data_IF_948859981295
#
_entry.id   IF_948859981295
#
_cell.length_a   1.000
_cell.length_b   1.000
_cell.length_c   1.000
_cell.angle_alpha   90.00
_cell.angle_beta   90.00
_cell.angle_gamma   90.00
#
_symmetry.space_group_name_H-M   'P 1'
#
loop_
_entity.id
_entity.type
_entity.pdbx_description
1 polymer ?
#
# COMPACT_ATOMS: atom_id res chain seq x y z
N UNK A 1 -3.32 28.16 -54.37
CA UNK A 1 -2.47 27.10 -54.26
C UNK A 1 -2.57 27.20 -53.00
N UNK A 2 -3.47 25.62 -52.91
CA UNK A 2 -3.60 25.09 -51.80
C UNK A 2 -2.63 23.59 -51.09
N UNK A 3 -1.35 23.68 -50.29
CA UNK A 3 -0.40 23.00 -50.21
C UNK A 3 -1.10 21.86 -49.15
N UNK A 4 -1.85 20.84 -50.33
CA UNK A 4 -2.29 19.84 -49.70
C UNK A 4 -1.01 18.73 -48.70
N UNK A 5 -1.02 18.99 -47.20
CA UNK A 5 -0.32 18.59 -46.40
C UNK A 5 -0.47 16.77 -46.76
N UNK A 6 -0.07 16.29 -47.16
CA UNK A 6 0.39 14.34 -47.36
C UNK A 6 -0.04 14.09 -45.56
N UNK A 7 -0.49 12.92 -45.15
CA UNK A 7 -0.84 12.95 -44.06
C UNK A 7 0.77 11.45 -43.68
N UNK A 8 1.42 12.12 -42.74
CA UNK A 8 2.62 11.00 -42.67
C UNK A 8 2.17 9.95 -41.92
N UNK A 9 2.92 9.07 -43.09
CA UNK A 9 3.27 7.68 -42.47
C UNK A 9 3.34 7.51 -41.01
N UNK A 10 2.18 6.87 -39.96
CA UNK A 10 2.73 6.58 -39.14
C UNK A 10 3.67 5.39 -38.86
N UNK A 11 4.82 5.34 -38.25
CA UNK A 11 6.30 4.48 -38.59
C UNK A 11 5.39 3.21 -38.13
N UNK A 12 6.23 2.29 -38.17
CA UNK A 12 5.54 0.28 -37.50
C UNK A 12 6.58 0.56 -36.21
N UNK A 13 7.26 1.28 -35.81
CA UNK A 13 7.47 1.02 -34.83
C UNK A 13 6.24 1.85 -33.47
N UNK A 14 5.50 3.09 -33.96
CA UNK A 14 4.87 3.49 -32.77
C UNK A 14 3.49 2.66 -32.72
N UNK A 15 3.33 1.82 -33.49
CA UNK A 15 1.81 0.73 -33.79
C UNK A 15 2.35 -0.33 -32.60
N UNK A 16 3.61 -1.00 -33.09
CA UNK A 16 4.17 -1.53 -32.06
C UNK A 16 4.33 -1.50 -30.22
N UNK A 17 4.48 0.03 -29.84
CA UNK A 17 4.98 0.45 -28.67
C UNK A 17 3.32 0.74 -28.04
N UNK A 18 1.76 0.70 -29.20
CA UNK A 18 0.70 1.01 -28.20
C UNK A 18 0.35 -0.51 -28.47
N UNK A 19 0.36 -1.50 -28.83
CA UNK A 19 0.63 -2.71 -28.65
C UNK A 19 0.55 -3.26 -27.23
N UNK A 20 1.68 -2.82 -27.15
CA UNK A 20 2.29 -3.79 -25.98
C UNK A 20 1.75 -2.29 -24.82
N UNK A 21 1.81 -1.32 -24.92
CA UNK A 21 0.93 -0.47 -24.24
C UNK A 21 -0.61 -1.63 -23.85
N UNK A 22 -1.35 -1.44 -24.79
CA UNK A 22 -2.29 -1.97 -24.01
C UNK A 22 -2.73 -3.48 -23.81
N UNK A 23 -1.72 -4.25 -24.13
CA UNK A 23 -1.33 -5.76 -23.43
C UNK A 23 -0.99 -5.55 -21.94
N UNK A 24 -0.27 -4.57 -21.42
CA UNK A 24 -0.01 -4.56 -20.17
C UNK A 24 -0.97 -3.72 -19.41
N UNK A 25 -1.67 -3.37 -20.18
CA UNK A 25 -3.14 -2.79 -19.67
C UNK A 25 -4.06 -3.73 -18.92
N UNK A 26 -4.25 -4.45 -20.00
CA UNK A 26 -4.77 -5.83 -19.75
C UNK A 26 -4.58 -6.23 -18.68
N UNK A 27 -3.36 -6.70 -18.66
CA UNK A 27 -2.91 -7.69 -17.63
C UNK A 27 -2.68 -7.04 -16.33
N UNK A 28 -2.60 -5.83 -16.04
CA UNK A 28 -2.93 -4.72 -14.67
C UNK A 28 -4.16 -4.93 -14.21
N UNK A 29 -5.50 -4.63 -15.06
CA UNK A 29 -6.73 -4.91 -14.98
C UNK A 29 -6.64 -6.37 -14.48
N UNK A 30 -6.25 -7.54 -15.53
CA UNK A 30 -6.81 -9.19 -15.06
C UNK A 30 -6.64 -9.30 -13.52
N UNK A 31 -5.03 -8.71 -13.28
CA UNK A 31 -4.19 -8.63 -12.10
C UNK A 31 -5.14 -8.43 -10.72
N UNK A 32 -5.66 -7.02 -10.79
CA UNK A 32 -6.59 -6.70 -10.06
C UNK A 32 -8.18 -7.27 -10.16
N UNK A 33 -8.27 -8.11 -10.91
CA UNK A 33 -9.59 -8.87 -11.09
C UNK A 33 -9.42 -10.39 -10.03
N UNK A 34 -8.57 -10.81 -10.81
CA UNK A 34 -8.05 -11.94 -9.69
C UNK A 34 -7.82 -12.08 -8.15
N UNK A 35 -7.51 -10.57 -7.65
CA UNK A 35 -6.78 -10.10 -6.82
C UNK A 35 -8.17 -10.18 -5.40
N UNK A 36 -8.93 -10.47 -5.98
CA UNK A 36 -10.24 -9.60 -5.17
C UNK A 36 -11.60 -10.73 -5.50
N UNK A 37 -11.93 -11.78 -5.57
CA UNK A 37 -12.78 -13.01 -5.99
C UNK A 37 -14.36 -12.47 -5.36
N UNK A 38 -15.14 -11.93 -5.62
CA UNK A 38 -16.27 -10.54 -5.59
C UNK A 38 -16.24 -9.56 -5.44
N UNK A 39 -15.30 -8.69 -5.72
CA UNK A 39 -15.59 -7.14 -5.98
C UNK A 39 -15.98 -6.74 -7.04
N UNK A 40 -16.26 -5.50 -7.39
CA UNK A 40 -16.62 -5.09 -8.23
C UNK A 40 -15.59 -4.75 -9.40
N UNK A 41 -15.97 -5.02 -11.09
CA UNK A 41 -14.66 -4.64 -11.94
C UNK A 41 -14.49 -3.71 -11.65
N UNK A 42 -12.78 -3.15 -11.60
CA UNK A 42 -12.40 -2.01 -11.06
C UNK A 42 -12.44 -0.87 -12.11
N UNK A 43 -13.18 0.02 -11.92
CA UNK A 43 -12.98 1.56 -12.86
C UNK A 43 -11.55 2.03 -13.61
N UNK A 44 -11.85 2.06 -14.86
CA UNK A 44 -10.69 2.39 -15.66
C UNK A 44 -10.79 3.69 -15.95
N UNK A 45 -9.88 4.83 -16.00
CA UNK A 45 -10.68 5.74 -17.05
C UNK A 45 -9.10 6.46 -16.95
N UNK A 46 -9.29 7.35 -17.94
CA UNK A 46 -7.46 8.29 -18.82
C UNK A 46 -8.23 9.47 -19.18
N UNK A 47 -7.30 10.49 -18.74
CA UNK A 47 -7.50 12.30 -18.97
C UNK A 47 -5.95 12.59 -19.52
N UNK A 48 -6.55 13.68 -20.22
CA UNK A 48 -5.43 14.34 -21.32
C UNK A 48 -5.17 15.47 -20.65
N UNK A 49 -4.31 16.09 -20.49
CA UNK A 49 -3.89 17.26 -20.27
C UNK A 49 -2.69 17.76 -20.68
N UNK A 50 -3.06 19.33 -21.05
CA UNK A 50 -1.76 20.15 -21.54
C UNK A 50 -1.18 21.05 -20.55
N UNK A 51 -0.33 20.69 -19.37
CA UNK A 51 0.51 21.34 -18.71
C UNK A 51 1.14 22.74 -19.62
N UNK A 52 0.60 23.80 -18.56
CA UNK A 52 1.02 25.04 -19.07
C UNK A 52 2.60 25.75 -18.38
N UNK A 53 3.88 26.14 -19.32
CA UNK A 53 4.86 26.02 -18.11
C UNK A 53 4.91 26.46 -16.90
N UNK A 54 5.32 25.75 -16.32
CA UNK A 54 5.49 26.67 -14.64
C UNK A 54 4.01 25.97 -13.77
N UNK A 55 3.01 25.81 -14.79
CA UNK A 55 2.20 25.25 -13.91
C UNK A 55 2.41 23.70 -13.21
N UNK A 56 1.84 23.67 -11.97
CA UNK A 56 1.35 22.22 -11.20
C UNK A 56 0.75 21.49 -11.77
N UNK A 57 0.43 20.25 -11.51
CA UNK A 57 -0.59 19.36 -11.92
C UNK A 57 -1.42 19.30 -10.63
N UNK A 58 -0.84 19.84 -9.29
CA UNK A 58 -2.17 20.23 -8.52
C UNK A 58 -2.35 18.72 -8.05
N UNK A 59 -1.51 17.68 -7.62
CA UNK A 59 -1.83 16.31 -7.08
C UNK A 59 -0.44 16.09 -6.02
N UNK A 60 -0.75 15.44 -5.00
CA UNK A 60 0.06 14.78 -4.16
C UNK A 60 -0.09 13.00 -4.29
N UNK A 61 1.20 12.51 -4.25
CA UNK A 61 0.91 10.83 -4.96
C UNK A 61 2.39 10.63 -3.87
N UNK A 62 1.53 9.60 -3.38
CA UNK A 62 2.29 8.16 -2.87
C UNK A 62 2.52 7.14 -3.29
N UNK A 63 4.49 6.39 -3.26
CA UNK A 63 4.32 5.31 -3.75
C UNK A 63 3.59 4.15 -3.05
N UNK A 64 3.18 2.99 -3.62
CA UNK A 64 2.29 1.81 -3.23
C UNK A 64 4.00 0.52 -3.05
N UNK A 65 3.97 0.43 -1.54
CA UNK A 65 4.62 -0.72 -1.28
C UNK A 65 3.65 -1.63 -0.60
N UNK A 66 2.54 -1.57 -0.53
CA UNK A 66 1.53 -2.59 -0.15
C UNK A 66 1.26 -3.32 -0.54
N UNK A 67 1.17 -3.63 -1.93
CA UNK A 67 0.53 -4.71 -2.30
C UNK A 67 1.21 -4.98 -3.91
N UNK A 68 1.49 -6.64 -4.12
CA UNK A 68 2.41 -6.90 -5.01
C UNK A 68 2.25 -6.58 -6.50
N UNK A 69 0.70 -6.22 -7.05
CA UNK A 69 0.50 -6.37 -7.97
C UNK A 69 0.39 -4.55 -8.39
N UNK A 70 0.71 -3.66 -7.50
CA UNK A 70 0.18 -2.40 -7.21
C UNK A 70 1.98 -1.92 -6.99
N UNK A 71 2.51 -2.33 -7.31
CA UNK A 71 4.63 -2.28 -6.70
C UNK A 71 4.91 -1.32 -8.16
N UNK A 72 4.31 -1.22 -9.25
CA UNK A 72 4.40 0.01 -10.03
C UNK A 72 3.86 0.72 -10.80
N UNK A 73 3.08 1.92 -9.94
CA UNK A 73 2.54 2.75 -9.79
C UNK A 73 2.38 3.90 -8.62
N UNK A 74 1.90 4.61 -8.95
CA UNK A 74 1.46 6.00 -7.92
C UNK A 74 0.21 5.97 -7.48
N UNK A 75 -0.31 6.51 -5.83
CA UNK A 75 -1.41 6.78 -5.29
C UNK A 75 -1.40 8.13 -4.81
N UNK A 76 -3.30 8.79 -5.75
CA UNK A 76 -3.35 9.93 -5.65
C UNK A 76 -3.38 10.38 -3.57
N UNK A 77 -2.21 10.62 -3.19
CA UNK A 77 -2.44 11.46 -2.19
C UNK A 77 -3.78 12.19 -1.52
N UNK A 78 -3.29 13.47 -2.06
CA UNK A 78 -3.99 14.91 -2.32
C UNK A 78 -4.49 15.38 -3.40
N UNK A 79 -5.62 16.13 -3.73
CA UNK A 79 -5.73 17.27 -4.45
C UNK A 79 -5.63 18.60 -4.49
N UNK A 80 -4.78 19.48 -4.95
CA UNK A 80 -5.17 20.91 -4.80
C UNK A 80 -6.16 21.44 -5.33
N UNK A 81 -6.78 22.37 -4.88
CA UNK A 81 -8.05 23.33 -5.37
C UNK A 81 -7.62 24.08 -7.05
N UNK A 82 -6.82 24.92 -7.02
CA UNK A 82 -5.81 25.64 -7.58
C UNK A 82 -4.68 24.58 -8.82
N UNK A 83 -4.69 23.04 -8.84
CA UNK A 83 -4.71 22.60 -9.60
C UNK A 83 -5.32 22.37 -11.28
N UNK A 84 -4.28 22.05 -12.33
CA UNK A 84 -4.66 21.57 -13.32
C UNK A 84 -5.85 20.47 -13.28
N UNK A 85 -5.69 19.59 -12.59
CA UNK A 85 -6.54 17.97 -12.57
C UNK A 85 -7.55 18.28 -11.47
N UNK A 86 -7.76 19.42 -11.14
CA UNK A 86 -8.76 20.26 -9.97
C UNK A 86 -9.53 21.23 -11.28
N UNK A 87 -9.03 21.66 -11.88
CA UNK A 87 -9.81 22.08 -13.02
C UNK A 87 -10.16 21.18 -14.03
N UNK A 88 -9.83 20.03 -14.44
CA UNK A 88 -10.02 19.10 -15.38
C UNK A 88 -11.42 18.39 -14.64
N UNK A 89 -11.41 17.91 -13.75
CA UNK A 89 -12.17 17.49 -12.43
C UNK A 89 -13.72 18.09 -12.88
N UNK A 90 -13.54 19.36 -12.47
CA UNK A 90 -14.70 20.81 -12.80
C UNK A 90 -15.60 20.63 -14.27
N UNK A 91 -14.81 19.95 -14.98
CA UNK A 91 -15.13 19.66 -16.36
C UNK A 91 -16.17 17.96 -16.65
N UNK A 92 -15.79 17.51 -15.67
CA UNK A 92 -16.66 16.05 -15.34
C UNK A 92 -17.38 15.65 -14.70
N UNK A 93 -18.12 14.45 -15.32
CA UNK A 93 -19.27 14.57 -14.33
C UNK A 93 -18.67 12.48 -13.63
N UNK A 94 -18.85 12.51 -12.49
CA UNK A 94 -19.42 11.05 -11.57
C UNK A 94 -19.17 10.17 -12.76
N UNK A 95 -18.66 8.94 -12.84
CA UNK A 95 -17.75 8.53 -11.86
C UNK A 95 -15.99 8.91 -12.68
N UNK A 96 -15.98 9.76 -13.13
CA UNK A 96 -14.47 9.80 -14.06
C UNK A 96 -14.38 10.99 -13.83
N UNK A 97 -14.61 11.50 -12.20
CA UNK A 97 -13.81 12.31 -11.64
C UNK A 97 -12.14 11.91 -10.98
N UNK A 98 -11.15 12.64 -10.70
CA UNK A 98 -9.81 12.42 -10.22
C UNK A 98 -10.01 12.23 -8.58
N UNK A 99 -9.67 11.31 -7.99
CA UNK A 99 -10.34 11.74 -6.46
C UNK A 99 -8.83 10.81 -5.50
N UNK A 100 -8.57 11.31 -4.45
CA UNK A 100 -7.59 11.08 -3.37
C UNK A 100 -8.33 9.48 -3.20
N UNK A 101 -6.61 8.29 -3.38
CA UNK A 101 -6.91 6.91 -3.18
C UNK A 101 -6.97 6.57 -4.99
N UNK A 102 -7.28 7.14 -5.63
CA UNK A 102 -6.66 6.61 -7.04
C UNK A 102 -5.62 6.14 -7.37
N UNK A 103 -5.74 4.86 -8.49
CA UNK A 103 -4.16 4.54 -8.52
C UNK A 103 -3.55 5.12 -9.68
N UNK A 104 -2.73 5.68 -10.32
CA UNK A 104 -2.16 6.13 -11.25
C UNK A 104 -0.76 4.89 -11.85
N UNK A 105 -1.25 4.29 -12.85
CA UNK A 105 -0.72 2.89 -13.45
C UNK A 105 -0.25 3.10 -15.06
N UNK A 106 -0.15 4.08 -15.49
CA UNK A 106 0.21 4.62 -16.61
C UNK A 106 0.19 6.58 -17.09
N UNK A 107 1.65 6.71 -17.38
CA UNK A 107 1.90 8.43 -17.93
C UNK A 107 2.46 8.15 -19.03
N UNK A 108 1.41 8.37 -20.45
CA UNK A 108 2.06 8.21 -21.59
C UNK A 108 2.34 6.75 -22.01
N UNK A 109 3.17 6.85 -22.55
CA UNK A 109 3.64 5.33 -22.81
C UNK A 109 4.81 4.51 -21.82
N UNK A 110 4.73 5.45 -20.84
CA UNK A 110 5.50 4.95 -19.31
C UNK A 110 4.69 4.06 -18.76
N UNK A 111 5.14 2.92 -18.19
CA UNK A 111 4.51 2.03 -17.10
C UNK A 111 5.56 1.36 -16.52
N UNK A 112 5.22 0.55 -15.27
CA UNK A 112 5.80 -0.57 -14.94
C UNK A 112 6.87 0.01 -14.11
N UNK A 113 7.65 1.43 -14.27
CA UNK A 113 8.22 2.57 -13.45
C UNK A 113 8.04 3.25 -13.15
N UNK A 114 7.61 3.56 -11.82
CA UNK A 114 7.05 4.71 -10.81
C UNK A 114 8.15 5.90 -10.81
N UNK A 115 9.27 5.67 -10.92
CA UNK A 115 10.54 7.07 -11.17
C UNK A 115 10.55 7.30 -12.37
N UNK A 116 10.00 6.67 -13.69
CA UNK A 116 10.37 7.30 -14.76
C UNK A 116 8.47 8.13 -15.02
N UNK A 117 7.61 7.39 -14.39
CA UNK A 117 6.71 8.04 -14.86
C UNK A 117 6.48 9.10 -13.69
N UNK A 118 6.63 9.48 -12.74
CA UNK A 118 7.16 10.47 -12.21
C UNK A 118 7.97 11.42 -13.51
N UNK A 119 9.05 11.15 -13.37
CA UNK A 119 9.89 12.18 -14.73
C UNK A 119 8.84 12.47 -15.77
N UNK A 120 8.36 11.63 -16.31
CA UNK A 120 7.72 12.02 -17.35
C UNK A 120 6.40 13.20 -17.03
N UNK A 121 6.03 12.74 -15.95
CA UNK A 121 4.51 13.50 -15.57
C UNK A 121 5.06 15.28 -15.10
N UNK A 122 6.55 15.34 -14.73
CA UNK A 122 7.40 16.34 -14.56
C UNK A 122 7.55 17.00 -16.13
N UNK A 123 8.39 16.46 -16.96
CA UNK A 123 9.07 16.90 -18.29
C UNK A 123 8.02 17.32 -19.09
N UNK A 124 7.03 16.43 -19.10
CA UNK A 124 6.38 16.43 -20.48
C UNK A 124 5.13 17.71 -20.37
N UNK A 125 4.65 18.49 -21.66
CA UNK A 125 3.87 19.38 -21.24
C UNK A 125 2.17 18.65 -21.75
N UNK A 126 2.13 17.88 -22.41
CA UNK A 126 1.08 17.03 -22.96
C UNK A 126 1.37 15.55 -21.98
N UNK A 127 0.05 15.12 -20.97
CA UNK A 127 0.51 14.21 -20.60
C UNK A 127 -1.02 13.29 -20.65
N UNK A 128 -0.90 11.98 -20.75
CA UNK A 128 -2.30 11.19 -21.00
C UNK A 128 -1.96 10.19 -19.60
N UNK A 129 -2.68 10.68 -18.44
CA UNK A 129 -2.76 9.87 -17.67
C UNK A 129 -3.89 8.57 -17.21
N UNK A 130 -3.44 7.40 -16.94
CA UNK A 130 -4.72 6.22 -16.92
C UNK A 130 -4.88 6.11 -15.54
N UNK A 131 -5.93 5.98 -15.05
CA UNK A 131 -6.23 5.96 -13.84
C UNK A 131 -7.02 4.75 -13.53
N UNK A 132 -6.70 4.16 -12.49
CA UNK A 132 -7.50 2.70 -11.70
C UNK A 132 -8.50 3.03 -10.56
N UNK A 133 -9.95 3.34 -10.16
CA UNK A 133 -10.57 3.13 -8.89
C UNK A 133 -11.26 1.45 -8.73
N UNK A 134 -10.51 1.18 -7.34
CA UNK A 134 -11.47 0.29 -6.87
C UNK A 134 -13.05 0.60 -6.26
N UNK A 135 -13.63 0.09 -6.43
CA UNK A 135 -14.83 0.25 -6.07
C UNK A 135 -15.15 -0.65 -4.90
N UNK A 136 -15.14 0.79 -3.83
CA UNK A 136 -15.27 -0.23 -2.32
C UNK A 136 -15.20 1.08 -1.55
N UNK A 137 -13.88 1.97 -2.09
CA UNK A 137 -13.05 2.79 -1.68
C UNK A 137 -13.97 4.03 -1.37
N UNK A 138 -14.96 4.63 -1.87
CA UNK A 138 -15.80 5.56 -2.15
C UNK A 138 -16.82 6.20 -1.02
N UNK A 139 -16.96 4.54 -0.46
CA UNK A 139 -18.24 4.37 0.76
C UNK A 139 -17.60 5.60 2.17
N UNK A 140 -16.22 5.51 2.02
CA UNK A 140 -15.32 5.57 3.84
C UNK A 140 -14.91 7.28 3.50
N UNK A 141 -15.34 7.84 2.17
CA UNK A 141 -15.14 9.41 2.27
C UNK A 141 -16.24 10.49 2.30
N UNK A 142 -17.05 9.25 2.54
CA UNK A 142 -18.48 10.71 2.95
C UNK A 142 -18.02 11.62 3.60
N UNK A 143 -17.96 12.96 3.03
CA UNK A 143 -17.81 14.47 3.93
C UNK A 143 -18.51 14.02 4.88
N UNK A 144 -18.16 13.85 6.52
CA UNK A 144 -18.42 13.98 7.37
C UNK A 144 -18.82 15.83 7.15
N UNK A 145 -20.36 16.04 6.58
CA UNK A 145 -21.17 17.39 6.66
C UNK A 145 -21.44 17.24 8.36
N UNK A 146 -20.24 18.01 9.01
CA UNK A 146 -21.00 18.56 9.81
C UNK A 146 -21.70 19.13 9.90
N UNK A 147 -22.91 18.93 9.91
CA UNK A 147 -24.11 19.97 9.81
C UNK A 147 -23.55 20.84 10.43
N UNK A 148 -23.42 22.32 9.43
CA UNK A 148 -23.04 23.36 10.17
C UNK A 148 -24.52 24.10 10.92
N UNK A 149 -24.92 23.68 12.08
CA UNK A 149 -26.15 23.75 13.42
C UNK A 149 -26.15 25.50 12.74
N UNK A 150 -27.47 25.54 11.68
CA UNK A 150 -27.71 27.22 11.72
C UNK A 150 -27.12 28.20 12.54
N UNK A 151 -26.69 29.05 12.77
CA UNK A 151 -26.24 30.13 13.38
C UNK A 151 -27.20 30.49 13.42
N UNK A 152 -27.70 30.95 14.82
CA UNK A 152 -29.03 31.37 15.37
C UNK A 152 -28.79 32.81 15.20
N UNK A 153 -28.95 33.69 14.55
CA UNK A 153 -28.97 35.00 14.32
C UNK A 153 -29.07 36.29 15.45
N UNK A 154 -28.44 36.41 16.30
CA UNK A 154 -28.01 37.78 17.74
C UNK A 154 -27.18 37.73 18.76
N UNK A 155 -26.46 38.11 18.50
CA UNK A 155 -26.00 38.58 20.04
C UNK A 155 -25.18 39.75 19.64
N UNK A 156 -25.28 41.08 20.29
CA UNK A 156 -24.28 42.19 19.82
C UNK A 156 -23.05 42.19 20.93
N UNK A 157 -22.07 42.73 20.74
CA UNK A 157 -20.91 42.93 20.78
C UNK A 157 -20.98 43.85 22.04
N UNK A 158 -19.92 43.53 22.73
CA UNK A 158 -19.20 43.95 24.39
C UNK A 158 -18.15 43.20 25.02
N UNK A 159 -17.41 43.62 25.28
CA UNK A 159 -16.25 44.68 25.92
C UNK A 159 -14.73 44.48 25.98
N UNK A 160 -13.89 45.02 25.37
CA UNK A 160 -12.88 45.28 25.91
C UNK A 160 -12.17 44.61 27.31
N UNK A 161 -11.42 43.77 27.58
CA UNK A 161 -10.94 43.14 28.75
C UNK A 161 -9.54 42.37 28.74
N UNK A 162 -8.70 43.67 28.98
CA UNK A 162 -6.80 43.39 29.79
C UNK A 162 -7.11 41.97 30.42
N UNK A 163 -6.72 40.88 30.44
CA UNK A 163 -6.31 40.08 31.63
C UNK A 163 -5.03 39.20 31.34
N UNK A 164 -3.87 39.58 31.68
CA UNK A 164 -2.94 38.73 32.19
C UNK A 164 -3.27 38.89 33.62
N UNK A 165 -2.49 37.35 34.55
CA UNK A 165 -1.64 36.78 34.10
C UNK A 165 -2.02 35.01 35.19
N UNK A 166 -1.12 34.38 34.74
CA UNK A 166 -0.49 33.35 35.94
C UNK A 166 -0.84 31.78 35.42
N UNK A 167 0.38 31.10 35.45
CA UNK A 167 0.66 30.13 36.33
C UNK A 167 0.20 28.81 36.32
N UNK A 168 0.99 27.99 34.96
CA UNK A 168 0.62 26.55 35.08
C UNK A 168 1.30 25.52 36.00
N UNK A 169 0.38 25.45 37.26
CA UNK A 169 0.61 24.63 37.69
C UNK A 169 0.35 22.80 37.67
N UNK A 170 1.70 22.48 37.56
CA UNK A 170 2.35 21.23 37.30
C UNK A 170 0.68 20.54 38.32
N UNK A 171 -0.37 19.66 37.57
CA UNK A 171 -0.93 18.71 37.78
C UNK A 171 -0.50 17.65 37.38
N UNK A 172 0.02 16.42 38.67
CA UNK A 172 0.23 15.34 39.35
C UNK A 172 -1.07 14.49 38.13
N UNK A 173 -1.04 13.88 37.29
CA UNK A 173 -2.17 13.22 36.51
C UNK A 173 -2.19 12.02 36.89
N UNK A 174 -3.58 12.08 37.70
CA UNK A 174 -3.85 10.45 38.28
C UNK A 174 -4.13 9.62 36.68
N UNK A 175 -3.43 8.34 37.03
CA UNK A 175 -3.34 7.37 36.03
C UNK A 175 -4.96 6.75 36.09
N UNK A 176 -5.52 6.76 35.48
CA UNK A 176 -6.65 6.05 34.41
C UNK A 176 -6.39 4.74 35.35
N UNK A 177 -7.58 3.80 36.08
CA UNK A 177 -7.34 2.53 36.57
C UNK A 177 -7.37 1.70 35.15
N UNK A 178 -6.00 0.81 35.40
CA UNK A 178 -5.69 -0.13 34.57
C UNK A 178 -6.18 -1.26 35.04
N UNK A 179 -6.55 -1.95 33.71
CA UNK A 179 -7.71 -3.12 34.49
C UNK A 179 -6.92 -4.33 34.89
N UNK A 180 -6.49 -4.65 36.57
CA UNK A 180 -5.44 -5.04 36.32
C UNK A 180 -5.69 -6.92 35.96
N UNK A 181 -4.79 -6.79 34.95
CA UNK A 181 -4.28 -8.61 34.70
C UNK A 181 -4.29 -8.75 33.47
N UNK A 182 -4.93 -7.64 32.31
CA UNK A 182 -4.66 -8.12 30.69
C UNK A 182 -3.09 -8.27 30.47
N UNK A 183 -2.37 -9.17 30.69
CA UNK A 183 -1.35 -8.96 29.38
C UNK A 183 -0.90 -7.89 28.76
N UNK A 184 0.09 -7.63 28.28
CA UNK A 184 0.27 -6.76 27.19
C UNK A 184 0.07 -6.87 25.99
N UNK A 185 0.81 -8.87 26.00
CA UNK A 185 0.51 -9.43 24.70
C UNK A 185 -1.36 -9.84 24.05
N UNK A 186 -1.83 -10.04 25.16
CA UNK A 186 -3.51 -10.15 25.08
C UNK A 186 -4.11 -9.03 24.17
N UNK A 187 -4.07 -7.78 25.11
CA UNK A 187 -4.72 -6.74 24.77
C UNK A 187 -4.00 -6.63 22.80
N UNK A 188 -3.12 -6.78 22.67
CA UNK A 188 -2.07 -6.49 21.19
C UNK A 188 -2.93 -7.71 20.06
N UNK A 189 -3.13 -8.88 20.73
CA UNK A 189 -4.35 -9.70 20.20
C UNK A 189 -5.19 -9.62 20.02
N UNK A 190 -5.82 -9.15 20.46
CA UNK A 190 -7.57 -8.42 20.75
C UNK A 190 -7.37 -7.14 19.76
N UNK A 191 -6.56 -6.12 19.55
CA UNK A 191 -6.64 -5.31 18.74
C UNK A 191 -6.24 -5.82 17.23
N UNK A 192 -5.09 -6.77 17.18
CA UNK A 192 -4.93 -7.39 15.88
C UNK A 192 -6.00 -8.63 14.88
N UNK A 193 -6.89 -9.33 16.03
CA UNK A 193 -8.41 -9.65 15.71
C UNK A 193 -8.84 -8.62 15.52
N UNK A 194 -9.03 -7.01 15.59
CA UNK A 194 -10.24 -6.40 15.19
C UNK A 194 -9.30 -5.67 14.02
N UNK A 195 -8.55 -5.83 13.41
CA UNK A 195 -8.14 -5.31 11.81
C UNK A 195 -8.83 -6.35 11.09
N UNK A 196 -9.23 -5.74 10.12
CA UNK A 196 -10.06 -6.68 9.02
C UNK A 196 -8.71 -7.48 7.70
N UNK A 197 -8.56 -8.54 7.26
CA UNK A 197 -7.90 -9.56 6.91
C UNK A 197 -6.67 -8.79 5.48
N UNK A 198 -7.24 -7.72 4.97
CA UNK A 198 -6.10 -6.26 4.58
C UNK A 198 -5.71 -5.49 5.55
N UNK A 199 -5.93 -5.13 6.25
CA UNK A 199 -5.41 -4.24 7.27
C UNK A 199 -4.22 -5.20 7.72
N UNK A 200 -4.54 -6.34 8.29
CA UNK A 200 -3.53 -7.53 8.94
C UNK A 200 -2.74 -7.83 8.14
N UNK A 201 -3.06 -8.28 6.36
CA UNK A 201 -2.26 -8.79 5.64
C UNK A 201 -0.86 -7.66 5.28
N UNK A 202 -1.34 -5.97 5.20
CA UNK A 202 -0.75 -5.10 5.29
C UNK A 202 0.16 -4.80 6.10
N UNK A 203 -0.07 -4.88 7.17
CA UNK A 203 0.80 -5.41 8.69
C UNK A 203 1.61 -5.83 8.49
N UNK A 204 1.39 -7.48 8.61
CA UNK A 204 2.28 -8.81 8.49
C UNK A 204 3.59 -8.10 7.11
N UNK A 205 2.82 -7.90 6.17
CA UNK A 205 3.93 -7.25 4.83
C UNK A 205 5.05 -6.38 5.51
N UNK A 206 4.57 -5.21 5.79
CA UNK A 206 5.55 -4.56 6.13
C UNK A 206 6.31 -5.00 7.28
N UNK A 207 5.78 -5.96 8.45
CA UNK A 207 6.53 -6.34 9.69
C UNK A 207 7.94 -7.44 8.99
N UNK A 208 7.49 -8.13 7.54
CA UNK A 208 8.09 -9.17 6.83
C UNK A 208 9.39 -8.00 6.47
N UNK A 209 9.04 -7.21 5.93
CA UNK A 209 10.22 -6.37 4.85
C UNK A 209 10.93 -5.68 6.14
N UNK A 210 10.63 -5.32 7.45
CA UNK A 210 11.67 -4.58 8.19
C UNK A 210 12.41 -5.55 8.70
N UNK A 211 12.08 -6.87 8.64
CA UNK A 211 12.43 -7.95 9.23
C UNK A 211 12.99 -9.25 8.53
N UNK A 212 13.74 -9.47 7.97
CA UNK A 212 14.26 -10.67 6.93
C UNK A 212 14.07 -11.63 7.68
N UNK A 213 14.64 -11.77 8.58
CA UNK A 213 14.78 -13.00 9.20
C UNK A 213 13.36 -13.72 10.01
N UNK A 214 12.30 -12.79 9.85
CA UNK A 214 10.91 -13.29 10.02
C UNK A 214 10.18 -14.27 8.98
N UNK A 215 10.63 -13.92 7.52
CA UNK A 215 10.14 -14.30 6.23
C UNK A 215 10.51 -16.03 6.39
N UNK A 216 11.48 -16.22 6.63
CA UNK A 216 12.17 -17.83 6.56
C UNK A 216 10.77 -18.43 8.11
N UNK A 217 10.85 -17.93 8.83
CA UNK A 217 9.88 -18.37 9.65
C UNK A 217 8.44 -18.42 10.07
N UNK A 218 7.92 -17.12 9.00
CA UNK A 218 6.29 -17.07 8.77
C UNK A 218 6.54 -17.55 7.31
N UNK A 219 7.23 -17.68 6.65
CA UNK A 219 6.67 -18.55 4.84
C UNK A 219 7.29 -19.78 4.66
N UNK A 220 7.84 -20.26 6.28
CA UNK A 220 7.73 -21.92 5.89
C UNK A 220 6.60 -22.37 5.57
N UNK A 221 6.85 -23.80 4.40
CA UNK A 221 6.03 -24.28 4.26
C UNK A 221 5.80 -25.27 5.38
N UNK A 222 4.42 -24.99 5.85
CA UNK A 222 4.04 -25.97 7.06
C UNK A 222 3.64 -27.44 6.30
N UNK A 223 4.88 -27.78 7.04
CA UNK A 223 4.32 -29.70 6.43
C UNK A 223 3.41 -30.14 7.34
N UNK A 224 1.93 -30.24 6.81
CA UNK A 224 1.27 -30.88 7.79
C UNK A 224 1.48 -32.14 8.29
N UNK A 225 2.48 -33.03 7.45
CA UNK A 225 2.83 -34.11 8.02
C UNK A 225 3.83 -34.62 9.13
N UNK A 226 4.74 -33.64 9.65
CA UNK A 226 5.40 -33.21 10.58
C UNK A 226 4.69 -33.36 11.94
N UNK A 227 3.98 -32.59 11.76
CA UNK A 227 2.78 -32.38 12.79
C UNK A 227 2.12 -33.86 13.68
N UNK A 228 1.66 -34.68 12.41
CA UNK A 228 0.64 -36.06 12.64
C UNK A 228 2.31 -36.80 13.22
N UNK A 229 3.25 -36.88 12.97
CA UNK A 229 4.26 -38.09 13.54
C UNK A 229 4.92 -37.64 14.73
N UNK A 230 4.86 -36.02 15.08
CA UNK A 230 4.84 -35.38 16.56
C UNK A 230 3.75 -35.77 17.17
N UNK A 231 2.55 -35.95 17.31
CA UNK A 231 1.69 -36.53 18.39
C UNK A 231 1.63 -37.91 18.55
N UNK A 232 2.37 -39.21 17.49
CA UNK A 232 2.19 -40.18 17.59
C UNK A 232 3.01 -40.50 18.75
N UNK A 233 4.58 -39.67 18.84
CA UNK A 233 5.80 -39.92 19.35
C UNK A 233 5.69 -40.08 20.76
N UNK A 234 4.44 -39.07 21.62
CA UNK A 234 4.39 -38.69 22.60
C UNK A 234 3.51 -39.52 23.54
N UNK A 235 2.95 -40.91 22.75
CA UNK A 235 1.68 -41.47 23.30
C UNK A 235 2.99 -42.67 24.06
N UNK A 236 4.22 -43.10 23.94
CA UNK A 236 4.73 -44.29 24.29
C UNK A 236 5.83 -44.34 25.31
N UNK A 237 5.38 -43.17 26.67
CA UNK A 237 6.69 -43.48 27.48
C UNK A 237 5.48 -43.61 28.79
N UNK A 238 5.12 -44.53 29.20
CA UNK A 238 5.11 -45.52 30.50
C UNK A 238 5.04 -47.05 30.41
N UNK A 239 5.91 -47.71 30.86
CA UNK A 239 6.21 -48.05 31.98
C UNK A 239 7.96 -49.47 31.96
N UNK A 240 7.99 -48.62 33.18
CA UNK A 240 9.07 -49.54 33.93
C UNK A 240 10.44 -50.59 33.12
N UNK A 241 11.66 -50.55 33.60
CA UNK A 241 12.11 -51.95 34.10
C UNK A 241 13.86 -52.13 33.89
N UNK A 242 14.68 -52.41 35.11
CA UNK A 242 15.80 -51.70 35.41
C UNK A 242 16.46 -52.71 34.87
N UNK A 243 18.07 -52.30 34.69
CA UNK A 243 19.23 -53.18 34.97
C UNK A 243 19.99 -53.09 34.00
N UNK A 244 21.27 -52.68 34.28
CA UNK A 244 22.79 -53.20 34.01
C UNK A 244 23.56 -52.61 32.72
N UNK A 245 25.08 -52.95 33.48
CA UNK A 245 26.09 -51.54 32.83
C UNK A 245 27.00 -52.29 31.66
N UNK A 246 27.66 -51.18 31.03
CA UNK A 246 28.80 -51.23 30.45
C UNK A 246 29.15 -51.93 28.77
N UNK A 247 29.90 -50.81 28.16
CA UNK A 247 30.98 -51.17 27.77
C UNK A 247 31.42 -49.97 26.68
N UNK A 248 32.66 -49.61 27.04
CA UNK A 248 33.36 -48.85 26.48
C UNK A 248 33.20 -49.64 24.07
N UNK A 249 33.43 -48.46 23.67
CA UNK A 249 33.80 -48.11 22.05
C UNK A 249 34.37 -46.72 21.38
N UNK A 250 35.14 -46.77 21.83
CA UNK A 250 35.89 -45.70 21.45
C UNK A 250 36.22 -45.69 19.73
N UNK A 251 35.96 -44.33 19.07
CA UNK A 251 35.81 -44.52 17.81
C UNK A 251 36.15 -42.70 17.22
N UNK A 252 37.35 -41.94 17.29
CA UNK A 252 38.29 -40.86 16.86
C UNK A 252 37.51 -41.22 15.17
N UNK A 253 37.29 -40.19 14.77
CA UNK A 253 37.67 -40.04 13.18
C UNK A 253 37.10 -38.21 12.84
N UNK A 254 37.87 -36.95 13.27
CA UNK A 254 38.69 -36.43 11.66
C UNK A 254 37.64 -35.17 11.29
N UNK A 255 38.25 -34.26 11.58
CA UNK A 255 37.84 -33.17 10.81
C UNK A 255 39.40 -32.81 9.70
N UNK A 256 39.63 -32.77 8.19
CA UNK A 256 39.79 -31.04 8.16
C UNK A 256 39.23 -30.46 6.91
N UNK A 257 38.86 -29.48 7.24
CA UNK A 257 39.24 -28.20 5.81
C UNK A 257 38.38 -27.96 4.76
N UNK A 258 37.30 -27.02 4.55
CA UNK A 258 37.57 -25.99 3.06
C UNK A 258 38.20 -24.98 2.71
N UNK A 259 39.13 -25.34 1.50
CA UNK A 259 40.41 -24.90 0.49
C UNK A 259 39.77 -23.63 0.29
N UNK A 260 40.54 -22.82 0.55
CA UNK A 260 40.28 -21.27 -0.14
C UNK A 260 41.07 -21.23 -1.38
N UNK A 261 39.44 -20.71 -2.88
CA UNK A 261 40.10 -20.27 -4.06
C UNK A 261 40.18 -18.87 -4.01
N UNK A 262 41.06 -18.47 -4.35
CA UNK A 262 40.95 -16.94 -5.38
C UNK A 262 40.80 -17.47 -6.66
N UNK A 263 40.26 -16.52 -7.15
CA UNK A 263 40.16 -16.64 -8.69
C UNK A 263 40.48 -14.65 -9.09
N UNK A 264 41.02 -14.56 -10.33
CA UNK A 264 41.25 -12.93 -10.66
C UNK A 264 40.06 -12.16 -11.00
#
# INVERSE_FOLDING_TARGET
MAVASSPGATSSSEVALRAQANQHKLSIIQAVIEASPGAEEPLTFSLVINKTPGSSLGIDVTYSSATSWLRNGVFIARLFEDGIVSAWNATRQPPKQVRPGDFIFQVNMVFGDTVAMIQEMKIKSQLTIHVLRRIGNDTLQSPSTLEVVPAVPGQPNGTAGDVEPTGSKAANGESPDRPDGVSPGEALLAELNALGDEALGGLICVALERRPWLRAAVLAPHDPLQEIEAIQDKGATGSEGAAGPAKDVKGASQEPVPNGGKAK
#
